data_IF_726759182761
#
_entry.id   IF_726759182761
#
_cell.length_a   1.000
_cell.length_b   1.000
_cell.length_c   1.000
_cell.angle_alpha   90.00
_cell.angle_beta   90.00
_cell.angle_gamma   90.00
#
_symmetry.space_group_name_H-M   'P 1'
#
loop_
_entity.id
_entity.type
_entity.pdbx_description
1 polymer ?
#
# COMPACT_ATOMS: atom_id res chain seq x y z
N UNK A 1 -24.39 -10.16 12.39
CA UNK A 1 -25.49 -9.94 11.18
C UNK A 1 -24.67 -8.88 10.67
N UNK A 2 -23.79 -8.89 9.64
CA UNK A 2 -22.84 -8.05 8.59
C UNK A 2 -23.46 -7.45 8.29
N UNK A 3 -22.70 -6.29 8.57
CA UNK A 3 -22.61 -4.95 7.92
C UNK A 3 -22.06 -4.75 6.42
N UNK A 4 -22.22 -5.23 5.52
CA UNK A 4 -21.51 -5.24 4.09
C UNK A 4 -21.52 -3.76 3.85
N UNK A 5 -20.27 -3.00 4.38
CA UNK A 5 -20.03 -1.64 3.56
C UNK A 5 -19.59 -1.99 1.99
N UNK A 6 -20.69 -1.91 1.53
CA UNK A 6 -19.83 -1.49 -0.36
C UNK A 6 -19.62 -0.53 -0.38
N UNK A 7 -18.14 -0.77 -0.50
CA UNK A 7 -17.21 0.54 -0.85
C UNK A 7 -17.72 1.05 -2.12
N UNK A 8 -18.46 2.03 -2.45
CA UNK A 8 -18.10 2.89 -3.55
C UNK A 8 -16.90 3.47 -3.64
N UNK A 9 -16.18 2.86 -4.66
CA UNK A 9 -14.60 3.46 -5.09
C UNK A 9 -14.62 4.85 -5.96
N UNK A 10 -15.80 5.12 -6.14
CA UNK A 10 -15.80 6.54 -6.81
C UNK A 10 -15.65 7.86 -5.90
N UNK A 11 -15.36 8.14 -4.12
CA UNK A 11 -14.74 8.84 -3.45
C UNK A 11 -14.01 7.76 -2.02
N UNK A 12 -12.32 7.15 -2.97
CA UNK A 12 -11.26 7.21 -2.05
C UNK A 12 -11.19 8.39 -1.44
N UNK A 13 -11.14 8.84 0.12
CA UNK A 13 -10.57 9.77 0.62
C UNK A 13 -9.42 10.47 0.10
N UNK A 14 -9.11 12.12 0.06
CA UNK A 14 -7.88 12.74 0.06
C UNK A 14 -7.22 12.78 0.82
N UNK A 15 -6.26 11.60 1.58
CA UNK A 15 -5.25 11.24 2.03
C UNK A 15 -3.93 11.58 2.51
N UNK A 16 -3.76 12.46 3.23
CA UNK A 16 -2.46 12.88 3.42
C UNK A 16 -1.04 11.82 3.58
N UNK A 17 -0.53 12.20 2.75
CA UNK A 17 1.59 11.03 2.77
C UNK A 17 1.87 11.09 4.19
N UNK A 18 2.42 10.13 4.32
CA UNK A 18 3.09 9.49 5.86
C UNK A 18 4.55 9.13 5.00
N UNK A 19 5.41 9.80 6.05
CA UNK A 19 6.91 9.22 5.95
C UNK A 19 7.53 8.36 6.48
N UNK A 20 8.13 6.81 5.53
CA UNK A 20 9.16 6.50 6.20
C UNK A 20 10.18 6.09 5.33
N UNK A 21 11.18 5.92 6.34
CA UNK A 21 12.42 6.23 5.83
C UNK A 21 13.00 7.53 5.17
N UNK A 22 12.38 8.30 5.16
CA UNK A 22 11.96 9.46 4.40
C UNK A 22 11.28 9.55 2.83
N UNK A 23 10.73 8.66 2.70
CA UNK A 23 10.10 8.40 1.49
C UNK A 23 8.60 8.25 2.19
N UNK A 24 7.71 9.48 0.61
CA UNK A 24 6.57 9.37 1.13
C UNK A 24 5.63 8.85 0.15
N UNK A 25 5.17 7.65 1.46
CA UNK A 25 3.85 7.00 1.08
C UNK A 25 2.49 7.20 1.46
N UNK A 26 1.33 6.85 0.75
CA UNK A 26 -0.06 6.40 0.62
C UNK A 26 -0.12 5.96 2.04
N UNK A 27 -1.10 5.90 3.19
CA UNK A 27 -0.83 6.59 4.73
C UNK A 27 -1.53 4.72 5.28
N UNK A 28 -2.07 3.89 4.13
CA UNK A 28 -2.42 2.69 4.39
C UNK A 28 -1.20 1.84 4.21
N UNK A 29 -0.23 2.12 3.02
CA UNK A 29 0.68 1.92 3.06
C UNK A 29 1.93 1.84 4.45
N UNK A 30 1.97 2.71 4.77
CA UNK A 30 3.04 3.44 5.56
C UNK A 30 2.37 2.77 7.63
N UNK A 31 1.24 2.59 7.63
CA UNK A 31 0.82 1.99 8.63
C UNK A 31 0.81 0.70 8.33
N UNK A 32 1.00 -0.24 7.41
CA UNK A 32 1.17 -1.64 6.93
C UNK A 32 2.33 -2.09 7.08
N UNK A 33 3.74 -1.13 7.15
CA UNK A 33 5.19 -1.20 6.90
C UNK A 33 5.60 -2.17 7.28
N UNK A 34 5.46 -2.89 8.39
CA UNK A 34 5.81 -4.27 9.30
C UNK A 34 5.67 -5.28 8.15
N UNK A 35 4.08 -5.81 7.47
CA UNK A 35 4.02 -6.36 7.27
C UNK A 35 4.56 -6.76 5.84
N UNK A 36 4.69 -5.73 5.25
CA UNK A 36 5.73 -5.05 3.94
C UNK A 36 7.39 -6.02 4.23
N UNK A 37 7.87 -5.08 5.09
CA UNK A 37 9.15 -5.57 5.62
C UNK A 37 9.25 -6.73 6.10
N UNK A 38 8.17 -7.62 6.28
CA UNK A 38 8.07 -9.40 6.80
C UNK A 38 8.19 -10.07 5.30
N UNK A 39 8.28 -9.50 4.29
CA UNK A 39 7.85 -10.31 2.84
C UNK A 39 8.77 -11.08 2.62
N UNK A 40 8.32 -12.50 2.01
CA UNK A 40 9.22 -13.81 2.18
C UNK A 40 9.38 -13.88 0.81
N UNK A 41 10.27 -12.91 -0.19
CA UNK A 41 10.74 -13.62 -1.61
C UNK A 41 10.44 -14.85 -1.71
N UNK A 42 10.24 -15.27 -3.07
CA UNK A 42 10.67 -17.00 -3.31
C UNK A 42 11.72 -16.65 -4.59
N UNK A 43 12.70 -17.90 -4.67
CA UNK A 43 13.56 -18.13 -5.83
C UNK A 43 13.08 -18.13 -7.27
N UNK A 44 11.58 -18.02 -7.34
CA UNK A 44 11.29 -17.96 -8.90
C UNK A 44 10.55 -16.64 -9.40
N UNK A 45 10.61 -15.97 -7.95
CA UNK A 45 9.94 -14.43 -8.33
C UNK A 45 10.63 -13.65 -9.46
N UNK A 46 9.85 -12.65 -10.00
CA UNK A 46 10.24 -11.78 -10.91
C UNK A 46 10.04 -10.24 -10.29
N UNK A 47 10.48 -9.34 -10.00
CA UNK A 47 10.27 -8.34 -9.78
C UNK A 47 10.20 -7.37 -10.92
N UNK A 48 9.34 -6.37 -11.03
CA UNK A 48 9.11 -5.05 -11.82
C UNK A 48 8.94 -3.85 -11.03
N UNK A 49 9.75 -3.30 -10.89
CA UNK A 49 10.15 -1.93 -10.16
C UNK A 49 10.07 -0.84 -10.93
N UNK A 50 8.77 -0.20 -10.77
CA UNK A 50 9.25 1.14 -11.17
C UNK A 50 8.93 2.25 -10.67
N UNK A 51 9.11 3.23 -11.12
CA UNK A 51 8.61 4.72 -10.61
C UNK A 51 7.07 5.06 -10.68
N UNK A 52 6.57 5.49 -9.77
CA UNK A 52 5.04 5.91 -10.69
C UNK A 52 4.92 6.35 -12.13
N UNK A 53 4.01 5.66 -12.62
CA UNK A 53 4.05 6.27 -14.33
C UNK A 53 4.94 6.25 -15.19
N UNK A 54 6.29 5.08 -15.27
CA UNK A 54 7.24 5.14 -15.55
C UNK A 54 6.40 3.48 -17.08
#
# INVERSE_FOLDING_TARGET
>A
METEFLFDQSVLPRRKLKLVQDVALPDWIADNWSTLQGFQAKAGDVIIATYPKA
#
